data_IF_409948712265
#
_entry.id   IF_409948712265
#
_cell.length_a   1.000
_cell.length_b   1.000
_cell.length_c   1.000
_cell.angle_alpha   90.00
_cell.angle_beta   90.00
_cell.angle_gamma   90.00
#
_symmetry.space_group_name_H-M   'P 1'
#
loop_
_entity.id
_entity.type
_entity.pdbx_description
1 polymer ?
#
# COMPACT_ATOMS: atom_id res chain seq x y z
N UNK A 1 -8.10 -3.04 3.78
CA UNK A 1 -7.81 -2.77 2.12
C UNK A 1 -7.49 -4.12 1.05
N UNK A 2 -8.18 -4.56 0.50
CA UNK A 2 -8.03 -6.41 0.04
C UNK A 2 -7.18 -6.36 -0.77
N UNK A 3 -5.96 -7.22 -0.35
CA UNK A 3 -4.41 -7.52 -1.16
C UNK A 3 -4.68 -8.75 -1.58
N UNK A 4 -4.43 -9.25 -2.86
CA UNK A 4 -4.00 -11.10 -2.36
C UNK A 4 -3.06 -11.36 -2.02
N UNK A 5 -2.83 -12.75 -1.54
CA UNK A 5 -1.67 -13.43 0.01
C UNK A 5 -0.40 -12.88 -1.11
N UNK A 6 -0.35 -13.33 -2.18
CA UNK A 6 0.84 -13.57 -3.14
C UNK A 6 1.37 -11.85 -3.18
N UNK A 7 0.57 -11.29 -3.51
CA UNK A 7 0.69 -9.46 -3.25
C UNK A 7 1.44 -9.02 -1.68
N UNK A 8 0.87 -9.50 -1.03
CA UNK A 8 1.13 -9.49 0.75
C UNK A 8 2.70 -10.16 0.80
N UNK A 9 3.01 -10.98 0.56
CA UNK A 9 4.77 -12.03 0.38
C UNK A 9 5.46 -10.93 -0.15
N UNK A 10 4.79 -10.74 -1.40
CA UNK A 10 5.92 -9.64 -1.94
C UNK A 10 6.03 -8.54 -1.54
N UNK A 11 5.58 -7.75 -0.90
CA UNK A 11 5.73 -6.56 -0.25
C UNK A 11 6.15 -6.89 1.42
N UNK A 12 6.33 -7.78 2.02
CA UNK A 12 6.87 -8.16 2.87
C UNK A 12 8.26 -8.35 2.87
N UNK A 13 8.35 -9.30 1.88
CA UNK A 13 9.68 -9.83 1.15
C UNK A 13 10.53 -8.32 0.83
N UNK A 14 9.99 -7.14 0.64
CA UNK A 14 10.41 -6.26 -0.21
C UNK A 14 10.45 -5.37 1.25
N UNK A 15 10.09 -5.09 1.74
CA UNK A 15 10.16 -4.20 3.25
C UNK A 15 11.15 -4.93 3.77
N UNK A 16 11.69 -6.02 4.04
CA UNK A 16 12.82 -6.78 4.69
C UNK A 16 14.13 -6.30 3.56
N UNK A 17 13.80 -6.05 2.72
CA UNK A 17 15.22 -5.90 1.59
C UNK A 17 15.37 -4.55 1.33
N UNK A 18 14.41 -3.52 1.56
CA UNK A 18 14.68 -2.40 1.50
C UNK A 18 15.63 -1.82 2.30
N UNK A 19 16.86 -0.83 1.57
CA UNK A 19 17.43 0.26 2.90
C UNK A 19 16.79 1.55 2.68
N UNK A 20 16.02 1.83 2.00
CA UNK A 20 15.24 2.91 2.15
C UNK A 20 14.41 2.90 3.55
N UNK A 21 14.40 4.07 4.09
CA UNK A 21 13.73 3.85 5.97
C UNK A 21 12.10 4.59 4.96
N UNK A 22 12.21 5.18 4.29
CA UNK A 22 10.94 5.90 3.72
C UNK A 22 10.21 4.70 3.12
N UNK A 23 10.74 3.92 2.16
CA UNK A 23 9.65 3.07 1.60
C UNK A 23 9.90 1.73 2.33
N UNK A 24 10.37 1.38 3.26
CA UNK A 24 10.54 0.49 4.46
C UNK A 24 8.89 0.84 5.38
N UNK A 25 9.03 1.91 5.30
CA UNK A 25 7.65 2.92 6.28
C UNK A 25 6.48 2.95 5.22
N UNK A 26 6.79 2.95 3.78
CA UNK A 26 5.71 3.38 3.14
C UNK A 26 5.62 1.80 2.97
N UNK A 27 5.66 0.62 3.11
CA UNK A 27 5.27 -0.72 2.83
C UNK A 27 4.99 -1.16 3.97
N UNK A 28 5.21 -0.99 5.65
CA UNK A 28 5.09 -1.46 6.59
C UNK A 28 3.75 -1.05 6.54
N UNK A 29 3.12 0.59 6.44
CA UNK A 29 1.90 1.02 6.31
C UNK A 29 0.60 0.50 5.69
N UNK A 30 1.29 0.15 4.18
CA UNK A 30 0.45 -0.89 3.04
C UNK A 30 -0.18 -2.20 3.94
N UNK A 31 1.14 -2.66 4.70
CA UNK A 31 0.49 -4.18 4.89
C UNK A 31 -0.28 -4.06 6.01
N UNK A 32 -0.26 -3.06 7.65
CA UNK A 32 -0.90 -3.12 8.42
C UNK A 32 -1.88 -2.35 8.76
N UNK A 33 -2.50 -1.45 7.08
CA UNK A 33 -3.46 -0.95 6.58
C UNK A 33 -4.83 -2.26 5.97
N UNK A 34 -3.60 -3.20 5.08
CA UNK A 34 -4.10 -4.44 4.45
C UNK A 34 -4.55 -5.62 5.62
N UNK A 35 -4.14 -5.43 7.27
CA UNK A 35 -4.58 -6.37 7.91
C UNK A 35 -5.60 -5.53 8.60
N UNK A 36 -6.47 -4.60 8.52
CA UNK A 36 -7.04 -3.35 8.66
C UNK A 36 -7.12 -2.72 10.24
N UNK A 37 -5.92 -2.53 10.55
CA UNK A 37 -5.27 -1.85 11.81
C UNK A 37 -5.54 -0.35 11.65
N UNK A 38 -6.10 0.06 12.55
CA UNK A 38 -6.50 1.74 12.53
C UNK A 38 -5.43 2.54 12.10
N UNK A 39 -6.14 3.69 11.68
CA UNK A 39 -4.82 4.80 11.04
C UNK A 39 -3.87 4.89 12.24
N UNK A 40 -4.40 5.21 13.73
CA UNK A 40 -3.75 5.96 14.62
C UNK A 40 -2.89 5.27 15.38
N UNK A 41 -3.16 3.53 15.16
CA UNK A 41 -2.51 2.54 15.80
C UNK A 41 -1.32 2.08 14.70
N UNK A 42 -1.61 2.60 13.47
CA UNK A 42 -0.63 2.77 12.48
C UNK A 42 0.56 4.04 12.38
N UNK A 43 -0.12 4.86 12.96
CA UNK A 43 0.57 6.33 12.78
C UNK A 43 1.47 6.32 14.35
N UNK A 44 0.99 5.46 15.07
CA UNK A 44 2.23 5.42 16.97
C UNK A 44 2.94 4.64 16.21
N UNK A 45 2.94 3.38 16.11
CA UNK A 45 3.63 2.27 15.65
C UNK A 45 4.68 2.67 15.22
N UNK A 46 4.62 3.31 13.63
CA UNK A 46 5.79 3.82 13.21
C UNK A 46 5.86 5.11 13.10
N UNK A 47 6.26 5.96 14.36
CA UNK A 47 6.06 7.01 14.87
C UNK A 47 6.06 8.11 13.91
N UNK A 48 4.88 8.23 12.92
CA UNK A 48 5.00 9.10 11.76
C UNK A 48 3.48 9.61 12.35
N UNK A 49 3.44 11.08 11.27
CA UNK A 49 2.41 11.60 11.96
C UNK A 49 1.06 11.03 10.70
N UNK A 50 -0.11 11.63 11.52
CA UNK A 50 -1.56 11.24 10.65
C UNK A 50 -1.52 11.28 9.74
N UNK A 51 -0.83 12.89 9.26
CA UNK A 51 -1.00 13.52 8.25
C UNK A 51 -0.30 12.78 7.32
N UNK A 52 1.32 12.12 7.50
CA UNK A 52 2.16 11.86 6.88
C UNK A 52 1.38 10.32 6.32
N UNK A 53 1.15 9.60 7.86
CA UNK A 53 -0.07 8.75 7.48
C UNK A 53 -1.21 8.29 6.21
N UNK A 54 -2.00 9.50 5.91
CA UNK A 54 -3.07 9.82 4.74
C UNK A 54 -2.62 10.43 3.63
N UNK A 55 -1.07 10.81 3.53
CA UNK A 55 -0.12 11.30 2.56
C UNK A 55 0.32 9.43 1.82
N UNK A 56 1.22 8.91 2.77
CA UNK A 56 1.15 7.20 2.23
C UNK A 56 0.10 6.35 1.81
N UNK A 57 -0.90 6.55 2.05
CA UNK A 57 -2.24 6.17 2.45
C UNK A 57 -3.31 6.43 0.67
N UNK A 58 -2.68 7.71 0.32
CA UNK A 58 -3.37 8.44 -1.32
C UNK A 58 -2.03 7.78 -2.25
N UNK A 59 -0.82 7.82 -1.97
CA UNK A 59 -0.38 7.81 -2.68
C UNK A 59 -0.54 6.24 -3.43
N UNK A 60 -0.83 5.42 -2.54
CA UNK A 60 -1.11 4.25 -2.47
C UNK A 60 -1.98 3.58 -3.61
N UNK A 61 -3.17 4.22 -3.22
CA UNK A 61 -4.89 4.66 -4.07
C UNK A 61 -4.56 5.01 -5.27
N UNK A 62 -3.90 6.09 -5.34
CA UNK A 62 -3.80 7.01 -7.18
C UNK A 62 -2.76 5.43 -7.67
N UNK A 63 -1.82 5.27 -7.04
CA UNK A 63 -1.17 4.31 -7.63
C UNK A 63 -1.82 3.04 -8.44
N UNK A 64 -2.78 2.65 -8.06
CA UNK A 64 -3.56 1.09 -7.99
C UNK A 64 -4.70 2.24 -9.20
N UNK A 65 -4.76 3.36 -9.16
CA UNK A 65 -6.02 3.90 -10.31
C UNK A 65 -5.04 3.92 -11.66
N UNK A 66 -3.55 4.55 -11.71
CA UNK A 66 -3.34 4.53 -12.63
C UNK A 66 -2.98 3.33 -13.17
N UNK A 67 -3.10 2.20 -12.65
CA UNK A 67 -2.41 0.87 -13.53
C UNK A 67 -3.34 0.22 -13.94
N UNK A 68 -5.13 0.22 -13.65
CA UNK A 68 -5.69 0.24 -14.53
C UNK A 68 -6.10 0.61 -15.94
N UNK A 69 -5.27 -0.50 -16.55
CA UNK A 69 -5.72 -0.27 -18.10
C UNK A 69 -7.39 0.16 -18.60
N UNK A 70 -7.62 0.59 -19.23
CA UNK A 70 -9.09 0.48 -19.54
C UNK A 70 -9.44 -0.67 -20.26
N UNK A 71 -10.18 -1.88 -19.91
CA UNK A 71 -10.30 -2.77 -20.69
C UNK A 71 -10.87 -2.53 -22.17
N UNK A 72 -9.95 -3.01 -23.40
CA UNK A 72 -10.29 -2.77 -24.60
C UNK A 72 -11.56 -3.23 -24.75
N UNK A 73 -13.15 -2.59 -25.21
CA UNK A 73 -13.91 -3.33 -25.74
C UNK A 73 -13.44 -4.74 -26.47
N UNK A 74 -13.97 -5.72 -26.20
CA UNK A 74 -13.99 -6.78 -27.17
C UNK A 74 -15.35 -6.39 -27.93
N UNK A 75 -14.84 -6.07 -29.21
CA UNK A 75 -16.08 -5.79 -30.23
C UNK A 75 -16.44 -7.04 -31.10
N UNK A 76 -17.46 -7.97 -30.52
CA UNK A 76 -17.70 -8.70 -31.73
C UNK A 76 -17.78 -8.09 -32.81
N UNK A 77 -17.66 -9.03 -33.41
CA UNK A 77 -18.33 -9.33 -34.86
C UNK A 77 -17.42 -10.40 -35.88
#
# INVERSE_FOLDING_TARGET
>A
MNISVELKLELERRARQTKDKHEHTRLCVVLARSEGMSHELIAQAHRISVQAFIVISQNTKQKRKHNMMPEVGVKEN
#
